data_IF_936973689922
#
_entry.id   IF_936973689922
#
_cell.length_a   1.000
_cell.length_b   1.000
_cell.length_c   1.000
_cell.angle_alpha   90.00
_cell.angle_beta   90.00
_cell.angle_gamma   90.00
#
_symmetry.space_group_name_H-M   'P 1'
#
loop_
_entity.id
_entity.type
_entity.pdbx_description
1 polymer ?
#
# COMPACT_ATOMS: atom_id res chain seq x y z
N UNK A 1 -12.57 -8.96 1.68
CA UNK A 1 -12.95 -7.87 1.62
C UNK A 1 -11.34 -7.74 1.28
N UNK A 2 -10.66 -7.28 0.16
CA UNK A 2 -9.30 -6.85 -0.31
C UNK A 2 -9.53 -5.29 0.79
N UNK A 3 -8.47 -5.19 1.31
CA UNK A 3 -8.21 -3.74 1.98
C UNK A 3 -6.92 -3.09 1.48
N UNK A 4 -6.59 -1.84 1.46
CA UNK A 4 -5.48 -0.84 1.18
C UNK A 4 -4.09 -1.74 1.48
N UNK A 5 -4.16 -2.00 3.16
CA UNK A 5 -2.82 -2.59 3.66
C UNK A 5 -3.04 -4.02 2.83
N UNK A 6 -4.14 -5.07 2.57
CA UNK A 6 -3.83 -5.90 1.85
C UNK A 6 -3.08 -5.87 1.05
N UNK A 7 -3.13 -4.88 -0.12
CA UNK A 7 -3.13 -4.69 -1.58
C UNK A 7 -1.22 -4.32 -1.47
N UNK A 8 -0.77 -3.29 -0.56
CA UNK A 8 0.28 -3.29 -0.13
C UNK A 8 1.08 -4.25 0.37
N UNK A 9 0.81 -5.18 1.19
CA UNK A 9 1.03 -6.18 1.79
C UNK A 9 1.43 -7.23 0.48
N UNK A 10 0.24 -7.27 -0.29
CA UNK A 10 0.54 -8.14 -1.56
C UNK A 10 1.68 -7.80 -2.92
N UNK A 11 1.94 -6.64 -3.00
CA UNK A 11 2.76 -5.85 -3.47
C UNK A 11 4.22 -5.76 -3.20
N UNK A 12 4.40 -5.72 -1.62
CA UNK A 12 5.84 -6.14 -1.55
C UNK A 12 5.81 -7.39 -1.38
N UNK A 13 5.24 -8.20 -1.13
CA UNK A 13 5.69 -9.30 -1.31
C UNK A 13 6.27 -10.23 -2.58
N UNK A 14 5.31 -9.36 -3.81
CA UNK A 14 5.90 -9.30 -5.16
C UNK A 14 7.18 -9.09 -5.29
N UNK A 15 7.08 -8.20 -5.00
CA UNK A 15 8.97 -7.47 -5.04
C UNK A 15 9.94 -7.84 -4.35
N UNK A 16 9.53 -8.87 -3.81
CA UNK A 16 10.53 -9.62 -2.46
C UNK A 16 11.15 -8.89 -1.25
N UNK A 17 10.21 -7.95 -0.85
CA UNK A 17 10.86 -7.32 0.07
C UNK A 17 10.26 -7.28 1.33
N UNK A 18 11.24 -7.26 2.39
CA UNK A 18 11.09 -7.43 4.05
C UNK A 18 9.99 -6.03 4.33
N UNK A 19 9.59 -5.95 5.78
CA UNK A 19 8.98 -5.08 6.05
C UNK A 19 10.11 -3.47 6.18
N UNK A 20 11.11 -4.16 6.69
CA UNK A 20 12.60 -3.21 7.28
C UNK A 20 13.27 -2.42 5.90
N UNK A 21 13.27 -3.17 4.58
CA UNK A 21 13.72 -2.81 3.14
C UNK A 21 12.68 -1.86 2.62
N UNK A 22 11.22 -1.98 2.85
CA UNK A 22 10.00 -1.00 2.30
C UNK A 22 10.49 -0.03 3.11
N UNK A 23 10.54 0.03 4.70
CA UNK A 23 10.20 0.85 5.02
C UNK A 23 11.64 1.95 5.06
N UNK A 24 12.84 1.50 4.82
CA UNK A 24 13.96 2.22 4.33
C UNK A 24 13.81 3.12 3.72
N UNK A 25 13.42 2.41 2.92
CA UNK A 25 13.02 3.00 1.10
C UNK A 25 11.94 3.42 0.85
N UNK A 26 10.99 3.90 1.63
CA UNK A 26 9.68 4.96 1.72
C UNK A 26 9.43 5.88 3.25
N UNK A 27 11.33 5.89 3.66
CA UNK A 27 11.27 7.12 4.29
C UNK A 27 10.60 7.13 5.83
N UNK A 28 10.03 5.48 6.34
CA UNK A 28 8.75 5.42 7.74
C UNK A 28 9.72 4.50 8.61
N UNK A 29 8.53 4.55 9.40
CA UNK A 29 8.93 3.31 10.35
C UNK A 29 8.39 1.82 10.21
N UNK A 30 9.19 0.67 10.27
CA UNK A 30 8.70 -0.61 10.23
C UNK A 30 7.45 -0.31 11.21
N UNK A 31 7.08 -0.18 12.24
CA UNK A 31 5.90 0.06 12.94
C UNK A 31 4.90 0.95 12.14
N UNK A 32 4.99 1.44 11.28
CA UNK A 32 4.08 2.25 10.54
C UNK A 32 3.83 1.49 9.64
N UNK A 33 4.51 0.90 8.83
CA UNK A 33 4.31 -0.40 7.92
C UNK A 33 3.56 -1.27 8.21
N UNK A 34 4.00 -2.01 9.22
CA UNK A 34 3.13 -3.07 10.15
C UNK A 34 1.77 -2.44 10.19
N UNK A 35 1.51 -1.50 10.66
CA UNK A 35 -0.14 -1.01 10.78
C UNK A 35 -0.98 -0.62 9.86
N UNK A 36 0.04 0.29 9.20
CA UNK A 36 -0.74 -0.01 7.69
C UNK A 36 -1.33 -1.43 7.17
N UNK A 37 -0.23 -2.04 6.23
CA UNK A 37 -0.56 -3.56 5.92
C UNK A 37 -1.60 -4.59 7.25
N UNK A 38 -2.16 -3.90 8.01
CA UNK A 38 -2.73 -4.52 9.13
C UNK A 38 -4.39 -3.75 9.13
N UNK A 39 -4.37 -2.60 8.18
CA UNK A 39 -5.43 -2.12 8.00
C UNK A 39 -5.53 -1.01 9.15
N UNK A 40 -4.78 -0.54 9.67
CA UNK A 40 -4.52 0.56 11.44
C UNK A 40 -4.08 1.93 10.08
N UNK A 41 -5.02 2.77 9.44
CA UNK A 41 -4.50 3.65 8.78
C UNK A 41 -5.11 5.01 8.58
N UNK A 42 -5.36 5.51 9.77
CA UNK A 42 -6.27 6.65 9.80
C UNK A 42 -5.63 7.83 9.98
N UNK A 43 -4.28 7.84 10.30
CA UNK A 43 -3.36 9.14 10.88
C UNK A 43 -2.40 9.79 9.56
N UNK A 44 -2.06 8.80 8.96
CA UNK A 44 -0.83 8.99 8.05
C UNK A 44 -1.10 8.90 6.56
N UNK A 45 -1.93 9.67 5.98
CA UNK A 45 -2.02 9.59 4.49
C UNK A 45 -0.67 9.96 3.63
N UNK A 46 -0.28 10.87 4.34
CA UNK A 46 1.04 11.43 3.23
C UNK A 46 1.95 10.44 3.01
N UNK A 47 2.32 9.23 4.49
CA UNK A 47 3.29 8.64 4.52
C UNK A 47 2.57 7.23 3.82
N UNK A 48 1.39 7.14 3.52
CA UNK A 48 0.70 5.56 2.37
C UNK A 48 0.88 6.05 1.95
N UNK A 49 0.88 7.15 0.89
CA UNK A 49 1.15 8.06 -0.68
C UNK A 49 2.93 7.38 -1.05
N UNK A 50 4.00 8.01 0.04
CA UNK A 50 5.28 7.10 -0.30
C UNK A 50 5.47 5.98 -0.31
N UNK A 51 5.06 5.34 0.64
CA UNK A 51 5.08 3.43 0.80
C UNK A 51 4.33 3.64 -0.95
N UNK A 52 2.66 3.54 -1.30
CA UNK A 52 2.54 3.56 -2.17
C UNK A 52 3.36 3.92 -3.58
N UNK A 53 4.21 4.85 -3.88
CA UNK A 53 5.00 5.52 -4.51
C UNK A 53 6.28 4.76 -5.26
N UNK A 54 6.92 4.64 -3.76
CA UNK A 54 8.16 3.29 -3.43
C UNK A 54 7.72 1.77 -4.25
N UNK A 55 6.72 1.42 -3.76
CA UNK A 55 5.87 0.09 -4.73
C UNK A 55 5.99 0.40 -6.05
N UNK A 56 5.95 1.41 -6.77
CA UNK A 56 5.71 1.58 -7.88
C UNK A 56 4.06 1.38 -8.37
N UNK A 57 3.30 1.92 -7.69
CA UNK A 57 1.42 1.54 -7.29
C UNK A 57 1.37 3.09 -7.33
N UNK A 58 0.15 3.20 -8.17
CA UNK A 58 -0.54 4.63 -8.31
C UNK A 58 -1.98 4.71 -7.20
N UNK A 59 -1.99 6.23 -6.80
CA UNK A 59 -3.02 6.39 -5.58
C UNK A 59 -4.04 7.22 -6.67
N UNK A 60 -4.87 6.75 -7.44
CA UNK A 60 -5.94 7.73 -8.42
C UNK A 60 -7.05 8.13 -7.38
N UNK A 61 -7.72 9.82 -7.61
CA UNK A 61 -9.00 9.78 -7.48
C UNK A 61 -9.82 9.80 -8.97
N UNK A 62 -11.18 9.38 -8.55
CA UNK A 62 -12.54 8.99 -9.49
C UNK A 62 -13.24 8.96 -8.99
N UNK A 63 -14.69 9.04 -10.07
CA UNK A 63 -15.81 9.84 -9.12
C UNK A 63 -16.41 8.12 -8.63
N UNK A 64 -17.05 7.53 -7.45
CA UNK A 64 -17.18 6.49 -7.55
C UNK A 64 -18.59 6.86 -6.13
N UNK A 65 -18.75 5.50 -5.68
CA UNK A 65 -19.78 5.64 -4.41
C UNK A 65 -19.24 4.65 -3.21
N UNK A 66 -17.70 4.01 -3.74
CA UNK A 66 -16.78 3.26 -2.73
C UNK A 66 -15.83 3.84 -1.72
N UNK A 67 -16.10 3.64 -0.30
CA UNK A 67 -15.22 4.17 0.11
C UNK A 67 -13.48 3.93 -0.14
N UNK A 68 -13.40 2.98 -0.42
CA UNK A 68 -11.72 2.37 -0.78
C UNK A 68 -12.11 1.44 -2.65
N UNK A 69 -11.68 1.68 -3.81
CA UNK A 69 -11.69 1.28 -4.91
C UNK A 69 -10.01 0.72 -5.11
N UNK A 70 -10.08 -0.88 -5.11
CA UNK A 70 -8.88 -1.42 -5.72
C UNK A 70 -8.87 -2.36 -7.10
N UNK A 71 -8.06 -1.59 -7.89
CA UNK A 71 -8.47 -2.13 -8.68
C UNK A 71 -6.99 -3.40 -8.84
N UNK A 72 -7.78 -4.48 -9.76
CA UNK A 72 -7.15 -6.23 -9.87
C UNK A 72 -6.09 -5.64 -11.02
N UNK A 73 -4.92 -5.93 -11.06
CA UNK A 73 -4.24 -6.43 -12.49
C UNK A 73 -4.84 -7.12 -13.40
N UNK A 74 -5.40 -6.64 -14.47
CA UNK A 74 -5.84 -7.99 -15.39
C UNK A 74 -4.57 -8.60 -15.45
N UNK A 75 -5.01 -9.57 -15.32
CA UNK A 75 -3.81 -11.35 -15.34
C UNK A 75 -2.92 -10.79 -16.71
N UNK A 76 -1.89 -10.69 -16.53
CA UNK A 76 -1.00 -10.78 -17.72
C UNK A 76 -1.27 -11.87 -18.18
N UNK A 77 -1.52 -11.92 -19.63
CA UNK A 77 -1.35 -12.85 -20.69
C UNK A 77 0.36 -12.99 -21.06
#
# INVERSE_FOLDING_TARGET
MRTLGSAIRSRRKNLRLSQGELADLAGVSVNLLSQVEKGKTTTQICKLLDIISTLGLQFVLDDGKDRILIKNEPAQR
#
